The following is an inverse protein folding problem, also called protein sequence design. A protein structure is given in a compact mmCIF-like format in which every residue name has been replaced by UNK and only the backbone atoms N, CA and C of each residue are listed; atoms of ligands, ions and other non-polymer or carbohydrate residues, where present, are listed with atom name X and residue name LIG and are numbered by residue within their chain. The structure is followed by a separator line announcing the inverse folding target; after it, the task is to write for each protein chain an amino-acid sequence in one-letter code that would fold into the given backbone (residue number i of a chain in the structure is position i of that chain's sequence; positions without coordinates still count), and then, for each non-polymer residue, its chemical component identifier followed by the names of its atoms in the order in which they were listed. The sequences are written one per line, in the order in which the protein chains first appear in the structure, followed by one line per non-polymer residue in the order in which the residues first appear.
data_IF_547402350733
#
_entry.id   IF_547402350733
#
_cell.length_a   1.000
_cell.length_b   1.000
_cell.length_c   1.000
_cell.angle_alpha   90.00
_cell.angle_beta   90.00
_cell.angle_gamma   90.00
#
_symmetry.space_group_name_H-M   'P 1'
#
loop_
_entity.id
_entity.type
_entity.pdbx_description
1 polymer ?
#
# COMPACT_ATOMS: atom_id res chain seq x y z
N UNK A 1 13.03 1.76 -0.29
CA UNK A 1 13.58 0.49 -1.34
C UNK A 1 13.02 -0.79 -0.84
N UNK A 2 13.32 -1.07 0.46
CA UNK A 2 12.69 -2.65 1.22
C UNK A 2 11.23 -2.80 0.75
N UNK A 3 10.55 -2.10 0.91
CA UNK A 3 8.71 -2.27 0.53
C UNK A 3 9.20 -2.65 -0.83
N UNK A 4 9.62 -1.90 -1.93
CA UNK A 4 9.64 -1.89 -3.24
C UNK A 4 10.29 -3.14 -3.92
N UNK A 5 11.88 -3.40 -3.52
CA UNK A 5 11.84 -4.79 -3.65
C UNK A 5 11.31 -6.01 -3.23
N UNK A 6 10.68 -5.86 -2.14
CA UNK A 6 9.87 -6.99 -1.12
C UNK A 6 9.02 -7.41 -2.22
N UNK A 7 8.37 -6.19 -2.96
CA UNK A 7 6.86 -6.03 -3.89
C UNK A 7 7.32 -7.19 -4.93
N UNK A 8 8.24 -6.33 -5.96
CA UNK A 8 8.72 -6.87 -6.77
C UNK A 8 9.75 -8.10 -7.13
N UNK A 9 10.08 -8.29 -5.64
CA UNK A 9 10.00 -10.17 -5.87
C UNK A 9 8.61 -10.83 -5.59
N UNK A 10 7.88 -10.55 -5.30
CA UNK A 10 6.49 -11.29 -4.86
C UNK A 10 5.54 -11.31 -6.61
N UNK A 11 5.54 -9.87 -6.99
CA UNK A 11 4.87 -9.86 -8.32
C UNK A 11 4.44 -11.54 -9.06
N UNK A 12 5.64 -11.94 -9.56
CA UNK A 12 5.93 -13.27 -10.53
C UNK A 12 5.49 -14.35 -9.72
N UNK A 13 5.38 -14.25 -8.21
CA UNK A 13 5.04 -15.50 -7.64
C UNK A 13 3.79 -14.98 -6.86
N UNK A 14 2.82 -13.88 -7.60
CA UNK A 14 1.36 -13.85 -6.50
C UNK A 14 0.34 -15.09 -6.51
N UNK A 15 -0.27 -15.58 -5.33
CA UNK A 15 -0.82 -16.48 -5.76
C UNK A 15 -0.63 -17.95 -5.89
N UNK A 16 1.19 -17.99 -6.05
CA UNK A 16 1.61 -19.50 -5.97
C UNK A 16 1.00 -19.57 -4.48
N UNK A 17 1.26 -21.64 -4.60
CA UNK A 17 0.91 -22.31 -3.10
C UNK A 17 2.34 -22.13 -2.46
N UNK A 18 2.38 -22.10 -1.00
CA UNK A 18 3.39 -22.41 -0.49
C UNK A 18 3.97 -23.76 -0.87
N UNK A 19 3.77 -24.74 -1.14
CA UNK A 19 4.26 -25.93 -1.34
C UNK A 19 5.11 -25.89 -3.04
N UNK A 20 4.19 -25.25 -4.00
CA UNK A 20 4.88 -24.68 -5.02
C UNK A 20 6.25 -23.65 -4.61
N UNK A 21 6.08 -22.66 -4.06
CA UNK A 21 7.67 -21.83 -3.54
C UNK A 21 8.32 -22.72 -2.75
N UNK A 22 8.42 -23.63 -1.89
CA UNK A 22 8.95 -24.65 -1.39
C UNK A 22 10.04 -25.40 -2.42
N UNK A 23 9.28 -25.90 -3.54
CA UNK A 23 9.86 -26.25 -4.59
C UNK A 23 10.91 -25.56 -5.64
N UNK A 24 10.08 -24.54 -5.77
CA UNK A 24 11.13 -23.27 -6.43
C UNK A 24 11.20 -22.24 -5.40
N UNK A 25 11.76 -22.15 -4.85
CA UNK A 25 11.66 -20.89 -3.37
C UNK A 25 12.38 -19.78 -4.43
N UNK A 26 11.65 -18.70 -4.31
CA UNK A 26 11.97 -17.41 -5.26
C UNK A 26 13.57 -16.97 -4.84
N UNK A 27 14.66 -17.02 -5.04
CA UNK A 27 16.43 -17.22 -5.19
C UNK A 27 16.72 -15.19 -5.38
N UNK A 28 15.94 -14.82 -6.47
CA UNK A 28 16.76 -14.20 -7.00
C UNK A 28 15.51 -13.15 -7.93
N UNK A 29 15.41 -11.91 -8.25
CA UNK A 29 14.69 -10.62 -8.96
C UNK A 29 14.39 -11.53 -10.38
N UNK A 30 12.92 -12.22 -10.36
CA UNK A 30 12.47 -12.51 -11.57
C UNK A 30 11.73 -12.20 -12.27
N UNK A 31 11.14 -12.19 -13.24
CA UNK A 31 10.11 -11.83 -14.22
C UNK A 31 9.38 -12.81 -14.98
N UNK A 32 7.81 -11.87 -15.37
CA UNK A 32 6.90 -12.70 -16.08
C UNK A 32 5.59 -13.43 -14.85
N UNK A 33 5.87 -14.41 -14.73
CA UNK A 33 4.71 -15.06 -13.74
C UNK A 33 3.24 -14.89 -13.93
N UNK A 34 3.21 -14.94 -12.73
CA UNK A 34 1.35 -14.74 -12.31
C UNK A 34 1.20 -13.34 -13.45
N UNK A 35 1.89 -12.01 -13.32
CA UNK A 35 1.43 -10.96 -13.53
C UNK A 35 1.85 -10.67 -15.44
N UNK A 36 2.55 -11.36 -15.65
CA UNK A 36 3.31 -11.43 -16.99
C UNK A 36 4.46 -10.40 -17.11
N UNK A 37 4.98 -9.50 -15.98
CA UNK A 37 6.04 -8.21 -15.76
C UNK A 37 7.35 -8.86 -15.40
N UNK A 38 7.65 -7.78 -16.43
CA UNK A 38 9.10 -7.57 -16.31
C UNK A 38 9.92 -7.66 -14.90
N UNK A 39 10.84 -8.45 -15.24
CA UNK A 39 11.84 -8.53 -13.60
C UNK A 39 12.02 -6.95 -12.77
N UNK A 40 11.79 -6.73 -11.67
CA UNK A 40 11.92 -5.59 -11.16
C UNK A 40 10.74 -4.62 -11.29
N UNK A 41 9.40 -5.08 -11.55
CA UNK A 41 7.96 -4.66 -11.45
C UNK A 41 7.34 -4.68 -10.59
N UNK A 42 7.35 -3.75 -10.17
CA UNK A 42 6.55 -3.57 -8.37
C UNK A 42 4.80 -3.36 -8.80
N UNK A 43 3.88 -3.77 -7.74
CA UNK A 43 2.77 -3.59 -8.06
C UNK A 43 1.59 -2.33 -7.11
N UNK A 44 1.07 -2.29 -6.79
CA UNK A 44 -0.23 -1.43 -6.53
C UNK A 44 0.61 -1.10 -4.72
N UNK A 45 1.35 -2.33 -3.83
CA UNK A 45 1.47 -2.05 -3.12
C UNK A 45 3.39 -0.71 -2.78
N UNK A 46 3.84 -1.03 -3.71
CA UNK A 46 4.56 0.33 -4.43
C UNK A 46 4.25 1.41 -4.83
N UNK A 47 3.38 1.51 -5.43
CA UNK A 47 2.71 2.45 -6.52
C UNK A 47 1.97 3.52 -5.38
N UNK A 48 1.27 2.58 -4.98
CA UNK A 48 0.57 3.77 -3.58
C UNK A 48 1.18 4.13 -2.26
N UNK A 49 2.44 3.70 -2.26
CA UNK A 49 3.44 3.51 -0.72
C UNK A 49 4.21 5.17 -1.44
N UNK A 50 4.63 5.29 -2.82
CA UNK A 50 5.25 6.13 -3.77
C UNK A 50 4.22 7.33 -3.53
N UNK A 51 3.04 7.24 -4.24
CA UNK A 51 2.11 8.13 -4.02
C UNK A 51 1.91 9.24 -3.04
N UNK A 52 1.71 8.47 -1.46
CA UNK A 52 1.75 8.91 -0.49
C UNK A 52 2.90 9.74 0.05
N UNK A 53 3.79 9.36 -0.38
CA UNK A 53 5.37 9.87 0.11
C UNK A 53 5.55 11.04 -1.16
N UNK A 54 4.82 11.59 -1.91
CA UNK A 54 5.06 12.24 -2.74
C UNK A 54 4.16 13.22 -1.97
N UNK A 55 2.40 12.82 -1.84
CA UNK A 55 2.04 13.78 -0.93
C UNK A 55 2.61 14.06 0.24
N UNK A 56 2.73 13.45 0.97
CA UNK A 56 3.69 14.00 2.21
C UNK A 56 4.38 14.73 2.23
N UNK A 57 5.70 14.76 1.12
CA UNK A 57 6.61 15.87 1.03
C UNK A 57 5.83 17.15 0.38
N UNK A 58 4.87 17.34 -0.14
CA UNK A 58 3.77 18.28 -0.49
C UNK A 58 3.27 19.29 0.31
N UNK A 59 2.82 18.69 1.95
CA UNK A 59 2.30 19.01 3.10
C UNK A 59 2.95 20.57 3.24
N UNK A 60 3.03 21.52 3.00
CA UNK A 60 2.98 22.87 3.27
C UNK A 60 2.68 23.34 4.55
N UNK A 61 1.35 22.38 4.71
CA UNK A 61 0.59 23.04 6.16
C UNK A 61 0.03 21.74 7.55
N UNK A 62 0.03 21.99 8.74
CA UNK A 62 -0.48 21.08 9.59
C UNK A 62 -1.92 20.46 9.14
N UNK A 63 -2.35 20.75 8.37
CA UNK A 63 -3.73 20.22 7.82
C UNK A 63 -3.36 19.44 6.35
N UNK A 64 -3.10 18.44 6.36
CA UNK A 64 -3.80 17.34 5.06
C UNK A 64 -4.80 17.58 4.27
N UNK A 65 -4.06 17.64 2.62
CA UNK A 65 -5.09 17.62 1.87
C UNK A 65 -5.37 16.23 1.60
N UNK A 66 -6.37 15.82 2.02
CA UNK A 66 -6.96 14.51 1.84
C UNK A 66 -7.21 14.08 0.12
N UNK A 67 -8.18 15.08 -0.28
CA UNK A 67 -8.36 15.43 -1.77
C UNK A 67 -7.22 14.95 -2.81
N UNK A 68 -6.09 16.04 -2.55
CA UNK A 68 -4.83 15.93 -3.26
C UNK A 68 -4.44 14.62 -3.66
N UNK A 69 -4.27 13.43 -1.76
CA UNK A 69 -3.87 12.22 -1.81
C UNK A 69 -4.62 11.11 -2.77
N UNK A 70 -6.07 11.40 -2.80
CA UNK A 70 -7.22 10.68 -3.75
C UNK A 70 -6.85 10.80 -5.16
N UNK A 71 -6.58 12.19 -5.47
CA UNK A 71 -6.53 12.64 -6.92
C UNK A 71 -5.10 11.60 -7.05
N UNK A 72 -4.17 11.68 -6.87
CA UNK A 72 -2.80 10.71 -7.08
C UNK A 72 -3.47 9.52 -7.12
N UNK A 73 -4.22 8.91 -6.14
CA UNK A 73 -4.48 7.61 -6.30
C UNK A 73 -5.57 7.44 -7.37
N UNK A 74 -6.11 8.17 -7.93
CA UNK A 74 -7.01 8.36 -9.11
C UNK A 74 -6.22 8.16 -10.10
N UNK A 75 -5.45 8.99 -10.73
CA UNK A 75 -4.65 9.33 -11.36
C UNK A 75 -3.62 7.93 -11.45
N UNK A 76 -2.98 6.91 -10.33
CA UNK A 76 -2.97 5.92 -10.25
C UNK A 76 -3.47 5.24 -10.90
N UNK A 77 -4.84 4.89 -11.04
CA UNK A 77 -5.21 4.24 -11.85
C UNK A 77 -6.24 4.06 -12.80
N UNK A 78 -5.57 5.69 -13.20
CA UNK A 78 -6.67 5.85 -14.95
C UNK A 78 -5.00 6.22 -15.71
N UNK A 79 -4.07 6.66 -15.23
CA UNK A 79 -3.29 6.78 -16.57
C UNK A 79 -1.97 6.18 -16.10
N UNK A 80 -1.65 5.50 -15.13
CA UNK A 80 -0.80 4.47 -14.26
C UNK A 80 0.54 5.42 -13.58
N UNK A 81 0.27 6.54 -13.24
CA UNK A 81 1.18 6.74 -12.59
C UNK A 81 1.84 6.45 -11.23
N UNK A 82 3.14 6.44 -11.05
CA UNK A 82 3.58 5.70 -10.00
C UNK A 82 3.79 4.05 -9.98
N UNK A 83 3.52 3.52 -11.69
CA UNK A 83 3.92 2.47 -11.85
C UNK A 83 5.11 2.44 -12.71
N UNK A 84 5.94 1.11 -12.55
CA UNK A 84 7.22 1.48 -13.66
C UNK A 84 7.07 1.85 -15.13
N UNK A 85 5.99 1.35 -15.76
CA UNK A 85 6.07 1.21 -16.95
C UNK A 85 4.31 1.98 -17.66
N UNK A 86 4.15 2.40 -16.75
CA UNK A 86 2.60 3.79 -16.71
C UNK A 86 1.29 2.72 -16.77
N UNK A 87 1.48 1.37 -16.41
CA UNK A 87 0.58 0.35 -16.70
C UNK A 87 -0.05 0.13 -15.00
N UNK A 88 -1.01 0.02 -15.17
CA UNK A 88 -1.95 -0.86 -13.96
C UNK A 88 -2.31 -2.25 -14.36
N UNK A 89 -1.96 -2.82 -13.59
CA UNK A 89 -1.87 -4.21 -13.52
C UNK A 89 -2.48 -5.27 -12.59
N UNK A 90 -2.04 -4.46 -11.09
CA UNK A 90 -2.95 -5.23 -9.50
C UNK A 90 -3.88 -3.91 -9.32
N UNK A 91 -4.59 -4.22 -8.70
CA UNK A 91 -5.14 -3.40 -7.77
C UNK A 91 -6.22 -3.76 -6.65
N UNK A 92 -6.22 -4.14 -5.74
CA UNK A 92 -6.88 -4.93 -4.38
C UNK A 92 -8.49 -4.21 -4.63
N UNK A 93 -9.20 -5.03 -4.32
CA UNK A 93 -10.93 -4.89 -4.67
C UNK A 93 -11.40 -3.87 -3.79
N UNK A 94 -11.03 -3.71 -2.91
CA UNK A 94 -11.32 -2.79 -1.85
C UNK A 94 -11.06 -1.64 -2.12
N UNK A 95 -9.50 -1.66 -2.75
CA UNK A 95 -8.73 0.02 -3.19
C UNK A 95 -9.29 0.88 -4.29
N UNK A 96 -9.95 -0.48 -5.16
CA UNK A 96 -10.60 0.46 -6.49
C UNK A 96 -11.47 0.79 -6.18
N UNK A 97 -12.38 0.11 -5.13
CA UNK A 97 -14.06 0.46 -4.75
C UNK A 97 -14.04 1.61 -4.04
N UNK A 98 -12.99 2.25 -3.03
CA UNK A 98 -12.64 3.59 -2.40
C UNK A 98 -12.18 4.64 -4.14
N UNK A 99 -11.26 4.07 -4.49
CA UNK A 99 -11.04 5.21 -5.44
C UNK A 99 -12.48 5.16 -6.36
N UNK A 100 -12.71 4.64 -7.07
CA UNK A 100 -14.60 4.75 -7.58
C UNK A 100 -15.35 5.59 -6.82
N UNK A 101 -15.82 5.44 -5.22
CA UNK A 101 -16.21 5.91 -4.57
C UNK A 101 -15.89 7.61 -4.76
N UNK A 102 -14.28 7.70 -4.55
CA UNK A 102 -14.10 9.12 -4.85
C UNK A 102 -14.45 9.94 -5.80
N UNK A 103 -14.28 9.40 -6.85
CA UNK A 103 -14.81 9.26 -8.41
C UNK A 103 -16.10 9.78 -8.54
N UNK A 104 -17.14 9.13 -7.21
CA UNK A 104 -18.40 9.66 -7.58
C UNK A 104 -18.24 11.01 -6.74
N UNK A 105 -18.05 11.62 -5.82
CA UNK A 105 -18.09 12.46 -5.30
C UNK A 105 -17.74 12.32 -3.89
N UNK A 106 -17.75 11.13 -3.31
CA UNK A 106 -17.38 10.48 -1.80
C UNK A 106 -16.05 11.45 -1.36
N UNK A 107 -16.56 11.97 -0.10
CA UNK A 107 -15.38 12.89 0.61
C UNK A 107 -14.04 11.57 1.30
N UNK A 108 -13.30 12.14 0.66
CA UNK A 108 -11.60 11.31 0.69
C UNK A 108 -11.73 10.46 2.06
N UNK A 109 -12.14 11.26 3.25
CA UNK A 109 -12.29 9.95 4.51
C UNK A 109 -13.46 9.08 4.42
N UNK A 110 -14.65 8.85 3.90
CA UNK A 110 -15.46 8.74 3.70
C UNK A 110 -15.50 7.19 2.62
N UNK A 111 -14.46 7.39 1.46
CA UNK A 111 -14.42 6.53 0.75
C UNK A 111 -14.45 5.35 0.85
N UNK A 112 -13.94 4.75 2.21
CA UNK A 112 -13.70 3.65 2.06
C UNK A 112 -14.80 2.28 2.34
N UNK A 113 -15.14 1.25 1.80
CA UNK A 113 -16.55 0.31 2.32
C UNK A 113 -16.07 0.17 4.02
N UNK A 114 -17.64 -0.39 4.71
CA UNK A 114 -17.86 -0.15 6.36
C UNK A 114 -18.37 -2.19 6.70
N UNK A 115 -18.27 -2.46 5.21
CA UNK A 115 -19.28 -3.85 5.94
C UNK A 115 -17.90 -4.67 6.44
N UNK A 116 -18.68 -6.30 7.03
CA UNK A 116 -18.20 -6.93 8.14
C UNK A 116 -17.18 -7.85 7.01
N UNK A 117 -16.81 -7.67 5.91
CA UNK A 117 -15.57 -8.38 5.44
C UNK A 117 -14.82 -7.41 3.99
N UNK A 118 -15.21 -6.43 4.38
CA UNK A 118 -14.35 -4.77 3.85
C UNK A 118 -12.81 -4.62 4.80
N UNK A 119 -12.06 -5.39 5.07
CA UNK A 119 -10.99 -5.72 5.91
C UNK A 119 -9.50 -6.13 5.60
N UNK A 120 -9.61 -5.32 3.99
CA UNK A 120 -8.50 -6.04 3.22
C UNK A 120 -7.04 -5.02 3.82
N UNK A 121 -6.09 -5.52 4.04
CA UNK A 121 -4.56 -5.55 3.65
C UNK A 121 -4.13 -4.17 2.91
N UNK A 122 -4.98 -3.16 2.46
CA UNK A 122 -4.28 -2.80 1.13
C UNK A 122 -3.88 -1.41 1.90
N UNK A 123 -4.48 -1.46 3.49
CA UNK A 123 -4.47 -0.03 4.14
C UNK A 123 -2.71 0.02 4.86
N UNK A 124 -2.01 -1.24 4.56
CA UNK A 124 -0.92 -1.34 5.29
C UNK A 124 0.46 -0.79 4.09
N UNK A 125 0.34 -0.99 2.88
CA UNK A 125 1.03 -0.03 1.82
C UNK A 125 1.02 1.08 2.35
N UNK A 126 -0.11 2.11 2.45
CA UNK A 126 -0.24 3.29 2.01
C UNK A 126 -0.24 4.42 3.60
N UNK A 127 0.06 3.48 5.11
CA UNK A 127 0.38 3.92 6.64
C UNK A 127 1.70 3.79 6.53
N UNK A 128 2.59 2.84 5.59
CA UNK A 128 4.10 3.11 5.98
C UNK A 128 4.35 4.62 6.18
N UNK A 129 4.52 4.60 4.89
CA UNK A 129 5.08 6.16 4.37
C UNK A 129 4.47 7.13 5.76
N UNK A 130 2.78 7.46 5.98
CA UNK A 130 2.56 8.14 7.09
C UNK A 130 3.14 7.87 8.43
N UNK A 131 3.64 6.36 8.58
CA UNK A 131 3.99 5.98 10.09
C UNK A 131 5.37 6.87 10.10
N UNK A 132 6.14 7.05 9.17
CA UNK A 132 8.08 7.44 9.02
C UNK A 132 7.79 8.73 9.20
N UNK A 133 7.07 9.33 8.49
CA UNK A 133 6.88 10.82 8.16
C UNK A 133 6.68 11.40 9.69
N UNK A 134 5.35 11.06 10.38
CA UNK A 134 4.83 11.70 11.81
C UNK A 134 5.47 10.43 12.85
N UNK A 135 5.34 10.03 12.84
CA UNK A 135 6.19 8.74 14.07
C UNK A 135 5.23 8.36 15.00
N UNK A 136 5.28 7.55 15.89
CA UNK A 136 4.62 6.90 16.54
C UNK A 136 3.79 7.78 17.64
N UNK A 137 4.17 9.06 17.70
CA UNK A 137 3.15 10.03 18.73
C UNK A 137 2.47 10.89 18.30
N UNK A 138 2.29 10.37 16.75
CA UNK A 138 1.56 11.29 16.20
C UNK A 138 0.05 10.39 15.35
N UNK A 139 0.42 9.22 15.82
CA UNK A 139 -0.22 7.81 16.04
C UNK A 139 -2.04 8.22 16.45
N UNK A 140 -2.89 8.04 16.16
CA UNK A 140 -4.05 8.37 17.09
C UNK A 140 -4.38 7.13 18.24
N UNK A 141 -4.32 7.65 19.41
CA UNK A 141 -4.39 7.02 20.79
C UNK A 141 -5.20 5.77 21.03
N UNK A 142 -6.38 6.25 20.13
CA UNK A 142 -7.97 4.86 19.97
C UNK A 142 -7.34 4.03 19.57
N UNK A 143 -6.47 4.12 18.01
CA UNK A 143 -6.26 3.24 17.10
C UNK A 143 -4.99 2.14 17.92
N UNK A 144 -4.20 2.99 18.57
CA UNK A 144 -2.99 2.31 19.35
C UNK A 144 -4.24 1.59 20.74
N UNK A 145 -5.23 1.97 21.29
CA UNK A 145 -5.84 1.31 22.17
C UNK A 145 -6.38 -0.17 22.04
N UNK A 146 -6.68 -0.29 20.90
CA UNK A 146 -7.70 -1.65 20.30
C UNK A 146 -6.53 -2.52 19.64
N UNK A 147 -4.91 -2.32 19.24
CA UNK A 147 -3.91 -3.10 18.79
C UNK A 147 -4.00 -4.21 20.20
N UNK A 148 -4.42 -5.80 19.93
CA UNK A 148 -3.75 -6.61 20.40
C UNK A 148 -2.19 -6.72 20.74
N UNK A 149 -2.06 -7.23 21.57
CA UNK A 149 -0.50 -7.47 22.10
C UNK A 149 0.19 -5.71 21.65
N UNK A 150 -0.13 -5.13 22.12
CA UNK A 150 0.43 -3.66 21.96
C UNK A 150 2.06 -3.42 22.21
N UNK A 151 2.05 -3.89 23.83
CA UNK A 151 2.98 -3.69 24.76
C UNK A 151 3.92 -4.81 23.88
N UNK A 152 3.62 -6.06 23.84
CA UNK A 152 5.05 -6.96 23.39
C UNK A 152 5.72 -6.41 22.01
N UNK A 153 4.43 -6.20 21.34
CA UNK A 153 5.16 -5.26 19.78
C UNK A 153 6.16 -4.43 19.60
N UNK A 154 5.76 -3.32 20.85
CA UNK A 154 6.73 -2.53 21.17
C UNK A 154 7.92 -2.55 21.78
N UNK A 155 8.08 -3.67 22.88
CA UNK A 155 9.18 -4.44 23.54
C UNK A 155 10.15 -5.10 22.16
N UNK A 156 9.72 -5.66 21.04
CA UNK A 156 10.32 -6.22 19.85
C UNK A 156 10.61 -5.00 19.05
N UNK A 157 10.00 -4.00 18.97
CA UNK A 157 10.63 -2.95 18.16
C UNK A 157 12.29 -2.35 18.52
N UNK A 158 11.66 -2.27 19.91
CA UNK A 158 13.01 -1.51 21.60
C UNK A 158 14.13 -2.72 20.77
N UNK A 159 13.96 -3.51 20.36
CA UNK A 159 15.37 -4.69 20.12
C UNK A 159 16.19 -4.66 19.03
N UNK A 160 15.48 -3.92 17.90
CA UNK A 160 15.83 -3.96 16.84
C UNK A 160 16.56 -2.49 16.02
#
# INVERSE_FOLDING_TARGET
MGLVIGDALGVPVEFASRDELKENPVTDMIGYGTHNQPAGTWSDDSSMAVATMEWLGEIETQQPDYKRLMDKFSNWILYGDYTPYQENFDCGISTCKAIMNYGRGTEPLLCGEKGEFDNGNGSLMRILPAALYYGMDALPKDWLAVIPKKEWIMELAEKM
#
